data_IF_945001225861
#
_entry.id   IF_945001225861
#
_cell.length_a   1.000
_cell.length_b   1.000
_cell.length_c   1.000
_cell.angle_alpha   90.00
_cell.angle_beta   90.00
_cell.angle_gamma   90.00
#
_symmetry.space_group_name_H-M   'P 1'
#
loop_
_entity.id
_entity.type
_entity.pdbx_description
1 polymer ?
#
# COMPACT_ATOMS: atom_id res chain seq x y z
N UNK A 1 25.20 31.12 -10.69
CA UNK A 1 24.64 29.54 -11.52
C UNK A 1 25.31 28.79 -10.01
N UNK A 2 24.78 28.38 -9.07
CA UNK A 2 25.51 27.35 -8.25
C UNK A 2 25.37 26.23 -8.19
N UNK A 3 26.82 25.42 -8.76
CA UNK A 3 26.67 24.00 -9.15
C UNK A 3 27.18 23.37 -7.84
N UNK A 4 26.03 22.61 -7.46
CA UNK A 4 26.25 21.85 -6.56
C UNK A 4 27.39 20.58 -6.94
N UNK A 5 28.18 20.41 -6.44
CA UNK A 5 28.99 18.77 -7.14
C UNK A 5 27.88 17.56 -6.54
N UNK A 6 27.06 17.16 -7.48
CA UNK A 6 26.51 16.16 -7.23
C UNK A 6 27.39 14.86 -7.39
N UNK A 7 28.41 13.99 -6.41
CA UNK A 7 28.95 13.25 -6.18
C UNK A 7 28.25 12.08 -6.30
N UNK A 8 27.71 10.81 -7.33
CA UNK A 8 27.09 10.28 -7.44
C UNK A 8 28.02 8.73 -7.14
N UNK A 9 27.63 8.36 -5.76
CA UNK A 9 28.05 7.16 -4.81
C UNK A 9 27.30 5.81 -5.83
N UNK A 10 28.38 4.89 -5.69
CA UNK A 10 27.20 3.22 -6.09
C UNK A 10 26.51 3.01 -5.49
N UNK A 11 26.74 3.36 -4.42
CA UNK A 11 24.83 3.12 -3.94
C UNK A 11 24.20 3.85 -4.45
N UNK A 12 24.33 4.99 -4.66
CA UNK A 12 23.00 5.62 -5.89
C UNK A 12 22.76 5.24 -7.15
N UNK A 13 24.17 4.34 -7.36
CA UNK A 13 23.47 3.72 -8.62
C UNK A 13 22.83 2.51 -8.47
N UNK A 14 23.42 1.59 -7.53
CA UNK A 14 22.82 0.23 -6.45
C UNK A 14 21.50 0.48 -6.47
N UNK A 15 21.06 1.61 -5.80
CA UNK A 15 19.53 1.96 -4.81
C UNK A 15 18.63 2.38 -6.70
N UNK A 16 19.46 2.90 -7.42
CA UNK A 16 18.67 2.97 -8.78
C UNK A 16 18.48 1.57 -10.03
N UNK A 17 19.30 1.32 -9.80
CA UNK A 17 19.29 -0.02 -10.45
C UNK A 17 18.23 -1.19 -10.09
N UNK A 18 18.23 -1.27 -8.39
CA UNK A 18 17.29 -1.63 -7.74
C UNK A 18 15.63 -1.44 -7.84
N UNK A 19 15.56 0.12 -8.10
CA UNK A 19 14.24 0.53 -8.46
C UNK A 19 13.87 0.06 -10.05
N UNK A 20 14.54 0.47 -10.75
CA UNK A 20 14.51 0.02 -12.13
C UNK A 20 14.17 -1.39 -12.47
N UNK A 21 14.72 -2.40 -11.69
CA UNK A 21 14.19 -3.79 -11.87
C UNK A 21 12.82 -4.18 -11.08
N UNK A 22 12.53 -3.32 -9.70
CA UNK A 22 11.21 -3.35 -9.15
C UNK A 22 10.49 -3.15 -10.52
N UNK A 23 10.57 -1.89 -10.94
CA UNK A 23 9.67 -0.90 -12.15
C UNK A 23 9.24 -2.19 -13.29
N UNK A 24 10.29 -3.00 -13.69
CA UNK A 24 10.16 -3.80 -14.39
C UNK A 24 9.75 -5.50 -14.01
N UNK A 25 9.51 -5.54 -12.91
CA UNK A 25 9.07 -6.64 -11.91
C UNK A 25 7.61 -7.53 -12.98
N UNK A 26 7.34 -8.30 -13.19
CA UNK A 26 6.45 -8.68 -13.88
C UNK A 26 5.65 -9.18 -12.28
N UNK A 27 4.29 -8.90 -12.14
CA UNK A 27 3.58 -9.21 -11.29
C UNK A 27 2.67 -10.20 -11.63
N UNK A 28 3.24 -11.72 -10.57
CA UNK A 28 3.17 -13.11 -11.38
C UNK A 28 1.63 -13.24 -10.09
N UNK A 29 0.31 -13.64 -11.00
CA UNK A 29 -0.80 -14.06 -10.05
C UNK A 29 -0.08 -15.26 -8.90
N UNK A 30 -0.33 -14.92 -7.53
CA UNK A 30 -0.56 -16.04 -6.61
C UNK A 30 -1.96 -16.32 -6.45
N UNK A 31 -2.70 -17.70 -7.18
CA UNK A 31 -4.21 -17.41 -7.04
C UNK A 31 -4.47 -18.47 -5.87
N UNK A 32 -3.25 -19.33 -4.65
CA UNK A 32 -3.77 -20.12 -4.28
C UNK A 32 -2.59 -19.95 -2.91
N UNK A 33 -1.90 -18.86 -3.30
CA UNK A 33 -0.57 -18.68 -1.80
C UNK A 33 -1.38 -17.54 -1.36
N UNK A 34 -1.26 -17.46 0.43
CA UNK A 34 -1.63 -16.36 1.31
C UNK A 34 -0.70 -15.13 0.84
N UNK A 35 -1.42 -14.11 0.65
CA UNK A 35 -0.77 -12.74 0.44
C UNK A 35 0.46 -12.33 1.40
N UNK A 36 1.78 -12.22 1.17
CA UNK A 36 2.62 -11.69 1.95
C UNK A 36 3.52 -10.34 1.72
N UNK A 37 3.94 -9.86 3.07
CA UNK A 37 5.06 -8.77 2.55
C UNK A 37 5.24 -8.29 1.14
N UNK A 38 5.65 -7.50 0.23
CA UNK A 38 5.52 -7.02 -0.62
C UNK A 38 4.79 -7.72 -1.56
N UNK A 39 3.90 -8.24 -1.61
CA UNK A 39 3.17 -8.62 -2.91
C UNK A 39 2.10 -7.76 -3.30
N UNK A 40 1.89 -7.71 -4.66
CA UNK A 40 0.15 -6.86 -5.02
C UNK A 40 -0.87 -7.20 -4.96
N UNK A 41 -1.48 -6.52 -4.03
CA UNK A 41 -3.20 -7.27 -3.86
C UNK A 41 -3.72 -6.67 -5.03
N UNK A 42 -4.37 -7.39 -5.49
CA UNK A 42 -5.87 -6.67 -6.39
C UNK A 42 -7.24 -6.67 -4.86
N UNK A 43 -7.85 -5.49 -4.75
CA UNK A 43 -8.59 -5.43 -3.36
C UNK A 43 -10.15 -4.80 -4.32
N UNK A 44 -10.79 -5.28 -3.42
CA UNK A 44 -12.30 -4.59 -3.30
C UNK A 44 -12.54 -3.61 -1.99
N UNK A 45 -12.28 -2.46 -1.55
CA UNK A 45 -12.60 -1.97 -0.18
C UNK A 45 -13.97 -1.24 0.13
N UNK A 46 -14.82 -1.11 1.09
CA UNK A 46 -15.82 -0.09 1.73
C UNK A 46 -15.76 0.27 3.35
N UNK A 47 -14.98 1.18 2.51
CA UNK A 47 -14.54 1.80 4.84
C UNK A 47 -16.17 2.78 5.46
N UNK A 48 -16.38 1.84 6.46
CA UNK A 48 -17.17 2.94 7.12
C UNK A 48 -16.64 3.11 8.50
N UNK A 49 -17.32 4.47 9.19
CA UNK A 49 -17.01 5.22 10.24
C UNK A 49 -17.98 5.23 11.10
N UNK A 50 -18.45 4.69 12.04
CA UNK A 50 -19.86 4.66 12.88
C UNK A 50 -21.06 4.07 11.89
N UNK A 51 -20.67 3.37 11.64
CA UNK A 51 -21.68 2.92 10.10
C UNK A 51 -22.11 3.69 8.96
N UNK A 52 -21.40 5.07 9.01
CA UNK A 52 -21.58 5.43 7.74
C UNK A 52 -20.11 5.60 6.88
N UNK A 53 -20.88 5.15 5.37
CA UNK A 53 -19.84 5.44 4.28
C UNK A 53 -19.06 6.47 4.50
N UNK A 54 -17.92 6.80 4.38
CA UNK A 54 -16.97 8.38 3.84
C UNK A 54 -16.31 8.10 2.62
N UNK A 55 -16.29 9.26 2.29
CA UNK A 55 -15.76 9.82 0.90
C UNK A 55 -14.20 9.23 1.09
N UNK A 56 -13.79 8.78 -0.18
CA UNK A 56 -12.39 7.99 -0.35
C UNK A 56 -12.59 6.86 0.61
N UNK A 57 -13.59 6.01 1.44
CA UNK A 57 -13.38 4.79 1.99
C UNK A 57 -13.67 3.93 0.97
N UNK A 58 -14.31 4.27 -0.15
CA UNK A 58 -14.46 3.13 -1.47
C UNK A 58 -14.07 3.22 -2.29
N UNK A 59 -13.24 1.93 -2.76
CA UNK A 59 -12.34 1.59 -4.11
C UNK A 59 -13.08 -0.14 -4.25
N UNK A 60 -13.20 0.00 -6.19
CA UNK A 60 -13.02 -1.29 -6.75
C UNK A 60 -11.79 -1.17 -7.20
N UNK A 61 -11.09 -2.15 -8.03
CA UNK A 61 -10.02 -3.09 -8.56
C UNK A 61 -8.74 -2.21 -8.10
N UNK A 62 -8.39 -1.88 -6.97
CA UNK A 62 -7.79 -1.51 -6.30
C UNK A 62 -6.08 -2.30 -6.19
N UNK A 63 -5.36 -2.00 -6.57
CA UNK A 63 -3.87 -2.50 -6.42
C UNK A 63 -3.19 -1.45 -5.61
N UNK A 64 -2.67 -2.61 -4.53
CA UNK A 64 -2.24 -2.25 -3.18
C UNK A 64 -1.11 -3.50 -3.04
N UNK A 65 0.23 -2.96 -3.07
CA UNK A 65 1.60 -3.54 -2.32
C UNK A 65 1.58 -3.49 -0.84
N UNK A 66 1.55 -4.83 -0.40
CA UNK A 66 1.67 -4.70 0.69
C UNK A 66 2.69 -4.64 1.55
N UNK A 67 2.54 -3.37 2.37
CA UNK A 67 3.82 -3.09 3.16
C UNK A 67 4.66 -1.73 2.17
N UNK A 68 3.76 -1.28 1.27
CA UNK A 68 4.16 0.26 0.70
C UNK A 68 3.93 1.06 1.79
N UNK A 69 3.27 0.68 2.65
CA UNK A 69 2.38 2.00 3.43
C UNK A 69 1.77 3.09 2.89
N UNK A 70 0.83 2.66 1.36
CA UNK A 70 0.06 3.80 0.83
C UNK A 70 -1.01 4.08 1.68
N UNK A 71 -1.43 2.78 2.48
CA UNK A 71 -2.87 2.85 3.29
C UNK A 71 -2.36 3.28 4.67
N UNK A 72 -3.80 3.47 5.20
CA UNK A 72 -3.00 3.55 6.90
C UNK A 72 -2.38 2.00 7.66
N UNK A 73 -1.51 2.29 8.93
CA UNK A 73 -0.72 1.55 9.45
C UNK A 73 -1.80 0.40 9.89
N UNK A 74 -1.25 -1.13 9.82
CA UNK A 74 -2.28 -2.14 10.13
C UNK A 74 -3.52 -2.60 9.30
N UNK A 75 -3.49 -1.84 8.13
CA UNK A 75 -5.05 -1.96 6.82
C UNK A 75 -4.27 -2.98 6.31
N UNK A 76 -2.89 -3.02 5.73
CA UNK A 76 -1.78 -3.84 4.80
C UNK A 76 -1.62 -5.33 5.65
N UNK A 77 -0.80 -4.92 6.77
CA UNK A 77 -1.18 -6.20 7.79
C UNK A 77 -2.31 -7.15 7.96
N UNK A 78 -3.28 -6.63 7.83
CA UNK A 78 -4.51 -7.82 7.99
C UNK A 78 -4.81 -8.43 6.50
N UNK A 79 -4.08 -7.68 5.62
CA UNK A 79 -4.29 -8.81 4.62
C UNK A 79 -3.47 -9.58 4.31
N UNK A 80 -2.56 -9.09 4.99
CA UNK A 80 -1.44 -10.55 4.93
C UNK A 80 -1.44 -11.43 5.89
N UNK A 81 -1.41 -12.83 4.85
CA UNK A 81 -1.62 -14.41 5.35
C UNK A 81 -3.18 -14.64 4.81
N UNK A 82 -4.19 -13.81 4.16
CA UNK A 82 -5.45 -14.07 3.47
C UNK A 82 -5.27 -14.46 1.81
N UNK A 83 -6.17 -14.87 1.32
CA UNK A 83 -6.18 -15.78 0.05
C UNK A 83 -6.82 -14.84 -0.75
N UNK A 84 -6.92 -14.58 -1.66
CA UNK A 84 -7.80 -14.01 -3.49
C UNK A 84 -9.21 -14.69 -2.93
N UNK A 85 -9.93 -13.56 -3.09
CA UNK A 85 -11.47 -13.92 -2.84
C UNK A 85 -11.98 -14.16 -1.49
N UNK A 86 -10.57 -13.76 -0.55
CA UNK A 86 -11.63 -13.99 0.87
C UNK A 86 -12.33 -12.89 1.48
N UNK A 87 -13.11 -12.49 2.09
CA UNK A 87 -13.77 -11.22 2.49
C UNK A 87 -13.18 -11.47 4.40
N UNK A 88 -12.59 -9.90 4.19
CA UNK A 88 -11.76 -9.48 5.67
C UNK A 88 -12.36 -8.92 5.95
N UNK A 89 -12.35 -8.58 7.27
CA UNK A 89 -12.99 -7.55 7.90
C UNK A 89 -11.88 -7.08 8.85
N UNK A 90 -11.36 -5.73 8.29
CA UNK A 90 -10.30 -4.95 8.62
C UNK A 90 -10.64 -3.99 9.60
N UNK A 91 -10.24 -3.60 10.59
CA UNK A 91 -10.78 -2.45 11.64
C UNK A 91 -9.51 -2.05 11.99
N UNK A 92 -9.07 -0.76 11.80
CA UNK A 92 -7.97 0.46 11.63
C UNK A 92 -8.44 1.36 12.10
N UNK A 93 -7.43 2.08 12.81
CA UNK A 93 -7.87 3.67 13.24
C UNK A 93 -6.81 4.43 12.12
N UNK A 94 -7.34 5.50 11.81
CA UNK A 94 -6.57 6.42 11.31
C UNK A 94 -6.17 7.28 12.24
N UNK A 95 -4.98 7.99 11.62
CA UNK A 95 -3.64 8.64 12.29
C UNK A 95 -4.18 9.98 12.48
N UNK A 96 -3.77 10.34 13.28
CA UNK A 96 -3.81 12.39 13.59
C UNK A 96 -3.66 13.06 11.95
N UNK A 97 -2.31 12.41 11.59
CA UNK A 97 -2.19 13.57 10.62
C UNK A 97 -2.83 12.97 9.31
N UNK A 98 -3.62 12.60 9.02
CA UNK A 98 -4.56 11.61 8.17
C UNK A 98 -4.65 12.98 7.07
N UNK A 99 -4.61 12.84 5.38
CA UNK A 99 -4.66 13.67 4.35
C UNK A 99 -6.12 14.40 4.46
N UNK A 100 -6.81 13.29 4.90
CA UNK A 100 -8.30 13.92 4.95
C UNK A 100 -9.11 14.44 6.07
N UNK A 101 -9.19 15.68 6.47
CA UNK A 101 -9.18 15.69 8.02
C UNK A 101 -10.93 15.55 8.54
N UNK A 102 -11.63 15.04 7.67
CA UNK A 102 -12.61 14.18 8.28
C UNK A 102 -12.86 13.26 9.00
N UNK A 103 -11.65 11.93 8.57
CA UNK A 103 -10.73 10.90 8.79
C UNK A 103 -9.77 10.88 9.92
N UNK A 104 -9.38 12.12 10.09
CA UNK A 104 -8.04 12.19 10.74
C UNK A 104 -8.79 11.78 11.90
N UNK A 105 -7.82 11.16 12.74
CA UNK A 105 -8.15 10.54 14.49
C UNK A 105 -9.75 9.64 14.80
N UNK A 106 -10.08 8.91 13.30
CA UNK A 106 -11.31 8.06 13.55
C UNK A 106 -10.60 6.58 13.46
#
# INVERSE_FOLDING_TARGET
VTKHPTRVLKADIENELNRLQQQEAELVLKEDEPAEQGDTVVIDFEGKIDGEAFDGGKGENHSLELGSGQFIPGFEDQLVGHKAGEEVAVTVTFPEDYQAKDLAGK
#
